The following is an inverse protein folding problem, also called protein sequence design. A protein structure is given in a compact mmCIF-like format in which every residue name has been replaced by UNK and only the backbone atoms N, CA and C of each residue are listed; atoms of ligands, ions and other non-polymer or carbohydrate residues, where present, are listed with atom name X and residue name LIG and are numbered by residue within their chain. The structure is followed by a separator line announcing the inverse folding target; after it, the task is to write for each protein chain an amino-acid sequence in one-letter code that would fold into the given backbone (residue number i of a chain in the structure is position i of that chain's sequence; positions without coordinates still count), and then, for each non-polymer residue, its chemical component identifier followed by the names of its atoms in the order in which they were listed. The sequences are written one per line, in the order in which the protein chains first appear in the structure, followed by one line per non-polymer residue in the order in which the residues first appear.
data_IF_213560496296
#
_entry.id   IF_213560496296
#
_cell.length_a   1.000
_cell.length_b   1.000
_cell.length_c   1.000
_cell.angle_alpha   90.00
_cell.angle_beta   90.00
_cell.angle_gamma   90.00
#
_symmetry.space_group_name_H-M   'P 1'
#
loop_
_entity.id
_entity.type
_entity.pdbx_description
1 polymer ?
#
# COMPACT_ATOMS: atom_id res chain seq x y z
N UNK A 1 16.74 -15.44 -18.84
CA UNK A 1 15.15 -15.01 -19.18
C UNK A 1 14.44 -16.30 -19.00
N UNK A 2 14.21 -16.04 -17.51
CA UNK A 2 12.57 -16.61 -17.60
C UNK A 2 12.54 -16.11 -15.67
N UNK A 3 11.90 -15.28 -15.82
CA UNK A 3 11.69 -15.10 -14.45
C UNK A 3 9.93 -14.60 -14.17
N UNK A 4 9.72 -14.16 -15.39
CA UNK A 4 7.63 -13.95 -15.22
C UNK A 4 6.90 -15.09 -15.09
N UNK A 5 7.23 -16.08 -15.25
CA UNK A 5 6.41 -17.40 -15.20
C UNK A 5 5.39 -17.26 -14.31
N UNK A 6 5.88 -17.40 -12.92
CA UNK A 6 4.94 -17.38 -11.25
C UNK A 6 4.17 -16.30 -11.44
N UNK A 7 4.95 -15.16 -11.83
CA UNK A 7 4.35 -13.82 -11.45
C UNK A 7 3.04 -12.98 -12.63
N UNK A 8 2.86 -14.05 -13.86
CA UNK A 8 1.87 -14.37 -14.55
C UNK A 8 0.29 -15.00 -14.34
N UNK A 9 0.64 -16.36 -13.46
CA UNK A 9 0.06 -17.10 -13.24
C UNK A 9 -0.46 -16.35 -11.78
N UNK A 10 0.15 -15.23 -11.41
CA UNK A 10 -0.76 -15.40 -9.92
C UNK A 10 -1.39 -13.84 -10.30
N UNK A 11 -0.79 -13.13 -11.10
CA UNK A 11 -1.85 -11.75 -12.09
C UNK A 11 -3.45 -12.49 -12.36
N UNK A 12 -3.06 -13.31 -13.20
CA UNK A 12 -4.04 -14.15 -14.02
C UNK A 12 -5.13 -14.60 -12.75
N UNK A 13 -4.64 -15.18 -11.22
CA UNK A 13 -5.57 -15.52 -10.24
C UNK A 13 -6.03 -14.52 -9.75
N UNK A 14 -5.54 -13.28 -9.56
CA UNK A 14 -5.94 -12.24 -8.68
C UNK A 14 -6.88 -11.65 -9.87
N UNK A 15 -6.65 -11.83 -11.25
CA UNK A 15 -8.60 -10.91 -11.80
C UNK A 15 -9.57 -11.70 -11.43
N UNK A 16 -10.02 -13.23 -10.61
CA UNK A 16 -11.12 -13.84 -10.45
C UNK A 16 -11.74 -13.46 -9.26
N UNK A 17 -10.91 -12.62 -8.27
CA UNK A 17 -11.55 -12.11 -7.14
C UNK A 17 -12.51 -10.65 -7.27
N UNK A 18 -13.54 -10.35 -7.10
CA UNK A 18 -14.13 -9.32 -7.38
C UNK A 18 -14.23 -8.16 -5.82
N UNK A 19 -13.38 -9.00 -4.80
CA UNK A 19 -13.17 -8.26 -3.47
C UNK A 19 -12.13 -9.20 -2.72
N UNK A 20 -11.57 -8.34 -2.22
CA UNK A 20 -9.68 -8.34 -2.04
C UNK A 20 -9.98 -7.98 -0.59
N UNK A 21 -10.03 -9.22 0.34
CA UNK A 21 -10.09 -8.88 1.82
C UNK A 21 -8.51 -9.09 2.36
N UNK A 22 -8.37 -8.50 3.59
CA UNK A 22 -7.00 -8.42 3.91
C UNK A 22 -6.23 -9.87 3.78
N UNK A 23 -6.66 -11.11 3.92
CA UNK A 23 -6.01 -12.27 3.91
C UNK A 23 -5.59 -12.48 3.00
N UNK A 24 -6.44 -12.11 1.65
CA UNK A 24 -6.00 -12.24 0.66
C UNK A 24 -4.84 -11.41 -0.08
N UNK A 25 -5.29 -10.05 0.20
CA UNK A 25 -3.84 -9.20 -0.20
C UNK A 25 -2.64 -9.90 0.65
N UNK A 26 -2.78 -10.13 2.02
CA UNK A 26 -1.67 -10.25 2.72
C UNK A 26 -0.87 -11.86 1.81
N UNK A 27 -2.06 -13.00 1.50
CA UNK A 27 -1.38 -13.90 0.48
C UNK A 27 -0.65 -13.53 -0.63
N UNK A 28 -1.11 -12.74 -1.25
CA UNK A 28 -0.68 -11.83 -2.40
C UNK A 28 1.14 -11.62 -1.76
N UNK A 29 1.35 -11.06 -1.32
CA UNK A 29 2.30 -10.64 -0.75
C UNK A 29 3.37 -9.99 -1.82
N UNK A 30 4.49 -10.08 -2.49
CA UNK A 30 5.10 -9.32 -3.86
C UNK A 30 3.91 -9.17 -5.16
N UNK A 31 2.88 -10.73 -5.22
CA UNK A 31 2.44 -10.38 -6.10
C UNK A 31 1.50 -9.61 -6.54
N UNK A 32 0.68 -8.81 -5.27
CA UNK A 32 0.01 -7.90 -5.29
C UNK A 32 0.44 -6.74 -6.09
N UNK A 33 1.90 -6.41 -6.51
CA UNK A 33 2.00 -5.59 -7.52
C UNK A 33 1.19 -5.93 -8.85
N UNK A 34 0.57 -6.73 -9.14
CA UNK A 34 0.22 -6.91 -10.25
C UNK A 34 -1.40 -6.56 -10.30
N UNK A 35 -1.79 -5.85 -8.98
CA UNK A 35 -3.26 -5.31 -8.90
C UNK A 35 -3.40 -4.24 -9.77
N UNK A 36 -4.58 -4.35 -10.52
CA UNK A 36 -4.77 -2.86 -11.17
C UNK A 36 -5.08 -1.74 -10.42
N UNK A 37 -5.27 -0.59 -11.21
CA UNK A 37 -5.90 0.66 -10.26
C UNK A 37 -7.34 0.54 -10.32
N UNK A 38 -8.47 0.01 -10.83
CA UNK A 38 -9.45 -0.60 -10.73
C UNK A 38 -9.77 -1.73 -10.05
N UNK A 39 -8.39 -2.41 -9.26
CA UNK A 39 -8.74 -3.53 -8.67
C UNK A 39 -8.85 -2.90 -6.92
N UNK A 40 -7.33 -1.69 -6.66
CA UNK A 40 -7.15 -1.02 -5.88
C UNK A 40 -8.64 -0.21 -5.35
N UNK A 41 -8.71 0.13 -6.36
CA UNK A 41 -10.33 1.21 -6.14
C UNK A 41 -11.35 0.58 -5.66
N UNK A 42 -12.04 -0.12 -6.50
CA UNK A 42 -13.17 -0.91 -6.00
C UNK A 42 -13.14 -2.63 -5.81
N UNK A 43 -11.90 -2.91 -5.87
CA UNK A 43 -12.34 -4.42 -5.00
C UNK A 43 -11.53 -4.42 -3.87
N UNK A 44 -11.11 -3.64 -2.86
CA UNK A 44 -10.80 -3.33 -1.83
C UNK A 44 -11.92 -2.28 -1.04
N UNK A 45 -12.16 -2.77 -0.05
CA UNK A 45 -13.49 -2.06 0.87
C UNK A 45 -12.45 -0.98 2.11
N UNK A 46 -12.89 -0.35 2.36
CA UNK A 46 -11.68 0.88 3.05
C UNK A 46 -11.42 0.34 4.51
N UNK A 47 -12.41 -0.39 4.71
CA UNK A 47 -11.83 -1.14 6.38
C UNK A 47 -10.73 -2.25 6.20
N UNK A 48 -11.35 -3.02 5.01
CA UNK A 48 -10.06 -3.82 4.32
C UNK A 48 -8.51 -3.45 3.86
N UNK A 49 -8.81 -2.02 3.74
CA UNK A 49 -7.65 -1.87 2.89
C UNK A 49 -6.51 -1.05 4.29
N UNK A 50 -7.71 -0.47 5.23
CA UNK A 50 -6.64 -0.82 6.16
C UNK A 50 -5.95 -1.15 6.97
N UNK A 51 -6.74 -2.67 7.08
CA UNK A 51 -6.43 -4.26 7.99
C UNK A 51 -5.00 -4.14 7.21
N UNK A 52 -5.31 -3.90 6.03
CA UNK A 52 -3.53 -4.61 4.86
C UNK A 52 -2.79 -3.91 4.53
N UNK A 53 -2.51 -2.48 5.75
CA UNK A 53 -1.67 -1.96 5.40
C UNK A 53 -0.04 -2.10 6.01
N UNK A 54 -0.16 -3.05 6.86
CA UNK A 54 0.74 -3.88 7.32
C UNK A 54 1.65 -4.56 6.36
N UNK A 55 0.61 -5.63 5.33
CA UNK A 55 0.66 -6.45 4.35
C UNK A 55 1.27 -4.87 2.59
N UNK A 56 0.46 -4.42 2.83
CA UNK A 56 0.82 -4.17 1.26
C UNK A 56 1.91 -2.84 1.31
N UNK A 57 2.60 -2.20 2.89
CA UNK A 57 3.40 -1.72 3.10
C UNK A 57 5.05 -2.20 3.23
N UNK A 58 4.54 -3.78 2.85
CA UNK A 58 6.03 -4.69 2.64
C UNK A 58 6.28 -5.08 1.12
N UNK A 59 5.02 -4.46 0.41
CA UNK A 59 5.34 -4.80 -1.03
C UNK A 59 6.10 -3.52 -2.25
N UNK A 60 7.31 -4.67 -2.23
CA UNK A 60 8.29 -3.59 -3.15
C UNK A 60 8.01 -3.30 -4.27
N UNK A 61 8.11 -2.23 -5.20
CA UNK A 61 7.73 -2.07 -6.55
C UNK A 61 6.38 -1.95 -7.00
N UNK A 62 5.61 -1.21 -6.49
CA UNK A 62 4.23 -0.33 -6.32
C UNK A 62 4.79 1.25 -7.56
N UNK A 63 4.01 0.79 -8.45
CA UNK A 63 4.42 1.91 -9.28
C UNK A 63 3.76 3.59 -9.10
N UNK A 64 4.30 4.24 -8.84
CA UNK A 64 3.66 5.48 -8.56
C UNK A 64 1.96 5.84 -9.13
N UNK A 65 1.11 5.42 -9.79
CA UNK A 65 -0.07 5.37 -9.87
C UNK A 65 -0.63 4.50 -8.95
N UNK A 66 -0.13 3.41 -8.36
CA UNK A 66 -0.48 2.22 -7.76
C UNK A 66 -0.21 2.30 -6.30
N UNK A 67 0.44 3.15 -5.97
CA UNK A 67 0.81 3.53 -4.24
C UNK A 67 0.02 4.79 -4.12
N UNK A 68 0.29 5.93 -4.92
CA UNK A 68 -1.12 7.02 -5.18
C UNK A 68 -2.82 6.70 -4.50
N UNK A 69 -2.60 5.78 -5.72
CA UNK A 69 -4.07 5.26 -5.46
C UNK A 69 -4.37 4.76 -3.91
N UNK A 70 -3.61 3.59 -3.76
CA UNK A 70 -3.72 3.14 -2.15
C UNK A 70 -3.45 4.29 -1.63
N UNK A 71 -2.78 5.07 -1.52
CA UNK A 71 -3.10 6.28 -0.40
C UNK A 71 -3.61 7.14 0.07
N UNK A 72 -4.39 7.52 -1.50
CA UNK A 72 -5.39 8.27 -1.65
C UNK A 72 -6.78 7.71 -0.78
N UNK A 73 -7.11 6.91 -1.62
CA UNK A 73 -8.15 5.64 -1.06
C UNK A 73 -8.04 5.38 0.47
N UNK A 74 -6.89 5.68 1.28
CA UNK A 74 -6.69 4.94 2.35
C UNK A 74 -6.90 6.45 3.42
N UNK A 75 -6.66 7.70 2.73
CA UNK A 75 -6.86 9.00 3.83
C UNK A 75 -8.01 9.22 3.15
N UNK A 76 -8.92 9.05 2.26
CA UNK A 76 -10.14 9.40 1.93
C UNK A 76 -11.28 8.50 3.13
N UNK A 77 -10.77 7.23 3.35
CA UNK A 77 -11.45 6.69 4.15
C UNK A 77 -11.41 6.80 5.85
N UNK A 78 -10.55 8.00 6.08
CA UNK A 78 -10.26 8.78 7.21
C UNK A 78 -9.24 8.32 8.14
N UNK A 79 -8.36 7.53 7.40
CA UNK A 79 -6.57 7.24 8.42
C UNK A 79 -6.02 8.38 8.37
N UNK A 80 -5.18 8.70 9.30
CA UNK A 80 -4.82 9.62 10.28
C UNK A 80 -2.96 9.18 10.34
N UNK A 81 -2.34 10.18 9.78
CA UNK A 81 -0.95 10.05 9.75
C UNK A 81 -0.35 11.20 11.21
N UNK A 82 -1.22 10.89 12.40
CA UNK A 82 -1.26 11.95 13.47
C UNK A 82 0.42 11.49 13.88
N UNK A 83 1.41 10.46 13.86
CA UNK A 83 2.55 10.35 14.73
C UNK A 83 3.15 9.68 13.86
N UNK A 84 4.87 9.48 14.29
CA UNK A 84 6.16 9.01 13.51
C UNK A 84 5.27 7.48 13.25
N UNK A 85 4.53 6.55 14.06
CA UNK A 85 4.69 5.21 13.96
C UNK A 85 3.22 5.18 12.70
N UNK A 86 2.68 5.64 12.65
CA UNK A 86 1.38 5.88 11.83
C UNK A 86 1.86 6.09 10.30
N UNK A 87 2.71 7.29 9.95
CA UNK A 87 3.91 7.30 8.86
C UNK A 87 4.70 5.75 8.57
N UNK A 88 5.29 5.43 9.73
CA UNK A 88 6.15 4.24 9.44
C UNK A 88 5.77 2.84 8.55
N UNK A 89 4.31 2.92 9.40
CA UNK A 89 3.55 2.01 9.27
C UNK A 89 3.01 1.86 7.87
N UNK A 90 2.97 2.83 6.61
CA UNK A 90 2.43 2.83 5.44
C UNK A 90 4.01 2.08 4.88
N UNK A 91 5.49 1.67 5.08
CA UNK A 91 6.31 1.25 4.50
C UNK A 91 6.64 1.68 3.05
N UNK A 92 6.64 0.81 1.93
CA UNK A 92 6.58 1.44 0.65
C UNK A 92 5.89 2.31 -0.15
N UNK A 93 4.85 2.19 0.81
CA UNK A 93 3.43 3.04 0.04
C UNK A 93 3.66 4.76 0.30
N UNK A 94 5.09 5.16 1.35
CA UNK A 94 5.01 6.16 1.13
C UNK A 94 5.39 6.71 0.24
N UNK A 95 5.91 6.65 -0.85
CA UNK A 95 6.30 6.78 -1.94
C UNK A 95 4.81 7.32 -3.01
N UNK A 96 3.60 6.81 -2.72
CA UNK A 96 2.08 7.44 -2.95
C UNK A 96 1.61 8.94 -2.11
N UNK A 97 2.69 9.12 -1.23
CA UNK A 97 2.02 10.61 -0.59
C UNK A 97 1.98 11.49 -1.66
N UNK A 98 1.00 12.47 -1.82
CA UNK A 98 1.14 13.57 -2.60
C UNK A 98 2.14 14.54 -1.72
N UNK A 99 2.67 15.57 -2.40
CA UNK A 99 3.40 16.53 -1.93
C UNK A 99 3.39 17.39 -0.86
N UNK A 100 1.76 18.01 -0.94
CA UNK A 100 0.58 18.73 0.15
C UNK A 100 0.70 18.00 1.63
N UNK A 101 0.55 16.67 1.21
CA UNK A 101 0.26 16.13 2.78
C UNK A 101 1.12 15.80 3.49
N UNK A 102 2.85 15.54 2.52
CA UNK A 102 3.94 15.67 3.21
C UNK A 102 4.40 16.66 3.79
N UNK A 103 4.12 17.96 3.26
CA UNK A 103 4.51 19.22 3.87
C UNK A 103 3.72 19.57 4.90
N UNK A 104 2.39 19.20 4.77
CA UNK A 104 1.46 19.27 5.88
C UNK A 104 1.72 18.65 7.53
N UNK A 105 2.39 17.40 6.87
CA UNK A 105 2.92 17.08 8.64
C UNK A 105 3.62 17.77 9.33
N UNK A 106 3.69 17.78 10.22
CA UNK A 106 4.64 18.17 11.47
C UNK A 106 6.19 17.45 11.40
N UNK A 107 7.08 18.09 11.42
CA UNK A 107 8.52 17.76 11.24
C UNK A 107 8.81 16.92 11.90
N UNK A 108 8.32 16.43 13.34
CA UNK A 108 8.61 15.70 14.10
C UNK A 108 8.30 14.44 13.92
N UNK A 109 7.07 14.14 13.53
CA UNK A 109 6.32 12.87 12.61
C UNK A 109 7.00 12.23 12.03
N UNK A 110 7.81 13.15 11.00
CA UNK A 110 8.59 12.80 9.93
C UNK A 110 9.43 12.25 10.54
N UNK A 111 10.06 12.87 11.42
CA UNK A 111 11.53 12.78 12.47
C UNK A 111 11.55 11.34 13.02
N UNK A 112 10.52 11.09 13.79
CA UNK A 112 10.28 9.59 14.55
C UNK A 112 10.52 9.06 13.59
N UNK A 113 9.52 9.02 12.44
CA UNK A 113 9.01 7.79 11.36
C UNK A 113 10.56 7.17 11.03
N UNK A 114 11.51 8.02 10.34
CA UNK A 114 12.58 7.96 9.86
C UNK A 114 13.65 6.77 10.65
N UNK A 115 13.14 6.92 12.38
CA UNK A 115 14.49 6.33 13.12
C UNK A 115 13.65 4.71 13.36
N UNK A 116 11.93 4.53 12.61
CA UNK A 116 11.59 2.85 12.67
C UNK A 116 11.63 2.10 11.64
N UNK A 117 12.19 0.84 12.21
CA UNK A 117 12.34 0.03 10.86
C UNK A 117 11.31 -0.39 9.70
N UNK A 118 10.13 0.10 10.08
CA UNK A 118 9.55 0.02 9.10
C UNK A 118 9.41 1.20 8.16
N UNK A 119 9.59 2.31 8.26
CA UNK A 119 9.48 3.46 7.56
C UNK A 119 9.86 3.20 5.98
N UNK A 120 11.01 2.79 5.69
CA UNK A 120 11.30 2.41 4.22
C UNK A 120 12.04 0.74 3.92
N UNK A 121 10.77 -0.30 3.75
CA UNK A 121 10.75 -1.53 3.56
C UNK A 121 10.71 -1.89 2.28
#
# INVERSE_FOLDING_TARGET
LSFLGPLQVASALVRKFEHFSPAILRALGQAAVGLSISNIENGISDEDLEASIPALGKVRGWNAEQSSAIINKLLSSGYQISDGQSLAKLGSLVAGLNSSTIQSLPPQVILEAIKLPEFDQ
#
